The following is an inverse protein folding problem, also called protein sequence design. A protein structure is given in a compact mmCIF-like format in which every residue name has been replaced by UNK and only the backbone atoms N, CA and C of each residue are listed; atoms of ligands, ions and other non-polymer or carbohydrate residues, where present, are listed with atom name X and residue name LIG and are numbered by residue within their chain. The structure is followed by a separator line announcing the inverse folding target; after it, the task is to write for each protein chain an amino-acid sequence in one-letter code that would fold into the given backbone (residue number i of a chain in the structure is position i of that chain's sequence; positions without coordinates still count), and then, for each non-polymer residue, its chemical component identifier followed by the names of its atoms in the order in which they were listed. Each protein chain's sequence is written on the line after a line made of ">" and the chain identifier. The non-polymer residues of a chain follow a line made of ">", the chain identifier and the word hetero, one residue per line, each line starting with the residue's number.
data_IF_758851524585
#
_entry.id   IF_758851524585
#
_cell.length_a   1.000
_cell.length_b   1.000
_cell.length_c   1.000
_cell.angle_alpha   90.00
_cell.angle_beta   90.00
_cell.angle_gamma   90.00
#
_symmetry.space_group_name_H-M   'P 1'
#
loop_
_entity.id
_entity.type
_entity.pdbx_description
1 polymer ?
#
# COMPACT_ATOMS: atom_id res chain seq x y z
N UNK A 1 23.82 1.47 -22.73
CA UNK A 1 23.14 1.30 -21.39
C UNK A 1 22.75 2.45 -21.25
N UNK A 2 20.92 2.82 -21.72
CA UNK A 2 20.30 3.53 -21.56
C UNK A 2 19.91 4.34 -19.94
N UNK A 3 20.97 5.00 -19.19
CA UNK A 3 20.74 5.31 -17.90
C UNK A 3 19.32 5.44 -17.25
N UNK A 4 18.40 4.65 -17.35
CA UNK A 4 16.94 5.21 -16.74
C UNK A 4 16.85 6.30 -16.35
N UNK A 5 15.73 7.35 -16.32
CA UNK A 5 16.11 8.49 -15.60
C UNK A 5 15.59 8.02 -14.43
N UNK A 6 15.96 8.40 -13.60
CA UNK A 6 16.22 7.66 -11.82
C UNK A 6 14.60 8.26 -11.46
N UNK A 7 14.16 9.72 -11.86
CA UNK A 7 12.51 10.44 -11.71
C UNK A 7 11.47 9.18 -12.55
N UNK A 8 11.78 8.80 -14.03
CA UNK A 8 10.91 7.88 -14.54
C UNK A 8 10.94 6.28 -13.99
N UNK A 9 11.84 6.09 -13.26
CA UNK A 9 11.89 4.96 -12.14
C UNK A 9 11.18 5.05 -11.22
N UNK A 10 11.30 5.95 -10.61
CA UNK A 10 10.64 6.59 -9.04
C UNK A 10 8.95 6.44 -9.46
N UNK A 11 8.98 6.89 -10.68
CA UNK A 11 7.34 7.44 -11.21
C UNK A 11 6.86 5.91 -11.36
N UNK A 12 7.56 4.93 -12.33
CA UNK A 12 7.19 3.37 -12.03
C UNK A 12 6.79 2.79 -10.83
N UNK A 13 7.58 2.60 -9.90
CA UNK A 13 7.93 2.34 -8.48
C UNK A 13 6.69 2.83 -7.82
N UNK A 14 5.98 4.42 -7.66
CA UNK A 14 5.06 4.76 -6.81
C UNK A 14 4.04 4.23 -7.49
N UNK A 15 3.93 4.21 -8.77
CA UNK A 15 2.40 3.74 -9.48
C UNK A 15 1.80 2.45 -9.24
N UNK A 16 3.59 1.60 -9.15
CA UNK A 16 3.04 -0.03 -9.13
C UNK A 16 3.08 -0.39 -7.68
N UNK A 17 3.59 0.57 -6.71
CA UNK A 17 3.11 0.65 -5.35
C UNK A 17 1.54 0.94 -4.71
N UNK A 18 1.26 1.86 -5.80
CA UNK A 18 -0.50 2.36 -5.22
C UNK A 18 -1.51 1.13 -5.73
N UNK A 19 -0.73 0.65 -6.89
CA UNK A 19 -1.81 -0.24 -7.74
C UNK A 19 -1.88 -1.48 -6.59
N UNK A 20 -0.70 -1.83 -6.27
CA UNK A 20 -0.60 -3.38 -5.03
C UNK A 20 -1.11 -2.81 -3.65
N UNK A 21 -1.36 -1.80 -3.44
CA UNK A 21 -1.56 -1.23 -1.98
C UNK A 21 -3.35 -1.10 -2.33
N UNK A 22 -3.94 -0.66 -3.40
CA UNK A 22 -5.16 -0.82 -3.66
C UNK A 22 -5.68 -1.83 -3.50
N UNK A 23 -5.31 -3.10 -4.59
CA UNK A 23 -5.59 -4.48 -4.46
C UNK A 23 -5.43 -5.03 -2.91
N UNK A 24 -4.43 -5.05 -2.22
CA UNK A 24 -4.60 -5.52 -1.00
C UNK A 24 -5.46 -4.82 -0.42
N UNK A 25 -5.67 -3.43 0.03
CA UNK A 25 -6.76 -2.63 0.53
C UNK A 25 -8.16 -3.32 0.15
N UNK A 26 -8.35 -3.70 -1.14
CA UNK A 26 -9.82 -4.29 -1.51
C UNK A 26 -9.86 -5.53 -1.14
N UNK A 27 -8.61 -6.76 -1.37
CA UNK A 27 -8.78 -7.90 -0.64
C UNK A 27 -9.46 -7.91 1.33
N UNK A 28 -8.70 -6.67 1.66
CA UNK A 28 -8.89 -6.89 3.64
C UNK A 28 -10.08 -6.69 3.48
N UNK A 29 -10.88 -5.29 2.98
CA UNK A 29 -12.58 -4.89 2.99
C UNK A 29 -13.63 -6.43 2.75
N UNK A 30 -12.69 -7.06 1.46
CA UNK A 30 -13.65 -8.71 1.27
C UNK A 30 -13.47 -9.32 2.32
N UNK A 31 -12.13 -9.43 2.72
CA UNK A 31 -12.14 -10.24 4.13
C UNK A 31 -12.81 -10.27 5.32
N UNK A 32 -13.60 -9.55 5.00
CA UNK A 32 -14.46 -9.23 6.95
C UNK A 32 -13.45 -9.37 7.77
N UNK A 33 -12.15 -8.38 7.79
CA UNK A 33 -11.39 -8.97 9.66
C UNK A 33 -12.27 -8.20 10.15
N UNK A 34 -12.91 -9.07 11.69
CA UNK A 34 -13.00 -8.75 12.70
C UNK A 34 -12.03 -8.19 13.89
N UNK A 35 -12.82 -6.48 13.52
CA UNK A 35 -11.14 -5.61 14.38
C UNK A 35 -11.34 -5.70 16.02
N UNK A 36 -13.06 -5.81 16.39
CA UNK A 36 -13.25 -5.92 17.56
C UNK A 36 -12.89 -7.31 18.70
N UNK A 37 -13.00 -6.90 19.72
CA UNK A 37 -12.16 -8.34 20.52
C UNK A 37 -14.05 -8.62 21.38
N UNK A 38 -13.63 -9.67 21.08
CA UNK A 38 -15.07 -10.60 22.36
C UNK A 38 -14.40 -10.43 23.58
N UNK A 39 -14.88 -10.22 24.43
CA UNK A 39 -14.23 -10.24 25.92
C UNK A 39 -12.95 -9.79 26.09
N UNK A 40 -12.21 -9.22 25.81
CA UNK A 40 -11.00 -8.59 25.79
C UNK A 40 -10.05 -9.65 25.07
N UNK A 41 -10.37 -10.74 24.65
CA UNK A 41 -9.70 -11.75 23.73
C UNK A 41 -9.22 -11.13 22.61
N UNK A 42 -8.34 -11.28 21.25
CA UNK A 42 -8.23 -11.08 19.84
C UNK A 42 -9.50 -11.90 19.09
N UNK A 43 -9.78 -11.23 18.45
CA UNK A 43 -10.70 -11.88 17.57
C UNK A 43 -9.91 -13.05 16.96
N UNK A 44 -10.69 -14.31 16.73
CA UNK A 44 -9.86 -16.01 16.10
C UNK A 44 -10.10 -15.12 14.46
N UNK A 45 -8.59 -15.01 13.76
CA UNK A 45 -9.09 -14.91 12.73
C UNK A 45 -8.89 -16.37 11.64
N UNK A 46 -9.74 -16.48 10.20
CA UNK A 46 -9.59 -17.47 9.53
C UNK A 46 -8.02 -17.27 9.13
N UNK A 47 -7.05 -18.21 7.94
CA UNK A 47 -6.07 -17.93 7.48
C UNK A 47 -6.25 -16.54 6.35
N UNK A 48 -7.27 -16.81 5.61
CA UNK A 48 -7.53 -15.90 4.90
C UNK A 48 -7.31 -14.15 5.32
N UNK A 49 -8.19 -14.20 6.34
CA UNK A 49 -8.20 -13.00 6.99
C UNK A 49 -6.99 -12.60 7.82
N UNK A 50 -5.82 -13.22 8.10
CA UNK A 50 -4.39 -13.06 8.79
C UNK A 50 -3.75 -12.80 7.43
N UNK A 51 -4.06 -13.35 6.19
CA UNK A 51 -3.27 -13.45 5.16
C UNK A 51 -3.63 -11.90 4.53
N UNK A 52 -4.88 -11.64 4.61
CA UNK A 52 -5.42 -9.71 4.15
C UNK A 52 -4.51 -9.05 5.05
N UNK A 53 -4.40 -9.31 6.19
CA UNK A 53 -4.03 -8.28 7.24
C UNK A 53 -2.59 -8.12 6.74
N UNK A 54 -2.06 -9.26 6.94
CA UNK A 54 -0.60 -9.09 6.70
C UNK A 54 0.09 -8.59 5.48
N UNK A 55 -0.79 -9.08 4.16
CA UNK A 55 -0.43 -8.44 2.61
C UNK A 55 -0.89 -7.22 2.78
N UNK A 56 -2.24 -6.85 3.78
CA UNK A 56 -1.94 -4.98 3.29
C UNK A 56 -1.04 -4.78 4.10
N UNK A 57 -0.65 -4.84 5.10
CA UNK A 57 0.38 -4.44 6.19
C UNK A 57 1.95 -3.90 5.00
N UNK A 58 2.19 -5.17 4.27
CA UNK A 58 3.24 -5.38 3.37
C UNK A 58 3.09 -4.42 2.50
N UNK A 59 1.68 -4.25 1.95
CA UNK A 59 1.98 -3.33 0.65
C UNK A 59 1.92 -2.26 1.06
N UNK A 60 1.14 -1.76 2.18
CA UNK A 60 1.67 -0.38 3.12
C UNK A 60 2.76 -0.43 2.99
N UNK A 61 3.94 -0.91 3.70
CA UNK A 61 5.42 -0.97 3.63
C UNK A 61 6.12 -0.30 2.85
N UNK A 62 6.09 -1.44 1.21
CA UNK A 62 5.76 -0.97 0.29
C UNK A 62 5.82 0.56 -0.65
N UNK A 63 4.88 0.89 -0.22
CA UNK A 63 4.06 1.88 -0.14
C UNK A 63 4.90 3.15 -0.14
N UNK A 64 4.83 3.34 1.00
CA UNK A 64 5.73 4.22 1.93
C UNK A 64 7.16 4.57 1.48
N UNK A 65 7.95 3.60 1.44
CA UNK A 65 9.37 3.62 0.63
C UNK A 65 9.01 4.14 -0.69
N UNK A 66 8.13 3.56 -1.47
CA UNK A 66 8.15 4.17 -3.12
C UNK A 66 7.86 5.36 -2.95
N UNK A 67 6.88 5.82 -1.75
CA UNK A 67 6.78 7.60 -1.86
C UNK A 67 7.88 8.23 -0.92
N UNK A 68 8.47 7.68 -0.18
CA UNK A 68 9.73 8.76 0.02
C UNK A 68 10.64 8.61 -0.92
N UNK A 69 10.85 7.44 -1.80
CA UNK A 69 11.59 7.62 -3.10
C UNK A 69 11.37 8.51 -4.43
N UNK A 70 9.78 8.75 -4.46
CA UNK A 70 9.73 9.82 -4.71
C UNK A 70 9.80 11.17 -5.00
N UNK A 71 9.68 11.19 -3.87
CA UNK A 71 9.73 12.61 -2.94
C UNK A 71 11.16 13.24 -3.04
N UNK A 72 12.34 12.23 -2.97
CA UNK A 72 13.73 12.10 -2.77
C UNK A 72 14.05 12.50 -4.39
N UNK A 73 13.58 11.87 -5.85
CA UNK A 73 13.31 12.05 -6.81
C UNK A 73 12.53 13.30 -7.40
N UNK A 74 12.23 14.31 -6.18
CA UNK A 74 11.31 15.65 -7.07
C UNK A 74 10.07 15.76 -7.08
N UNK A 75 9.41 14.56 -7.35
CA UNK A 75 7.79 13.78 -7.52
C UNK A 75 7.56 14.22 -6.37
N UNK A 76 6.66 15.40 -6.65
CA UNK A 76 5.19 15.66 -5.17
C UNK A 76 4.50 15.48 -6.15
N UNK A 77 3.07 15.20 -5.32
CA UNK A 77 2.02 15.35 -5.99
C UNK A 77 1.38 16.22 -6.68
N UNK A 78 1.36 16.41 -7.84
CA UNK A 78 0.95 17.29 -8.84
C UNK A 78 -0.27 17.91 -7.91
N UNK A 79 -0.25 18.88 -7.47
CA UNK A 79 -1.74 19.51 -6.20
C UNK A 79 -2.65 19.44 -7.94
N UNK A 80 -3.71 18.77 -7.67
CA UNK A 80 -5.03 18.58 -7.87
C UNK A 80 -5.52 20.08 -7.55
N UNK A 81 -6.44 20.13 -8.57
CA UNK A 81 -7.60 21.03 -8.21
C UNK A 81 -8.16 21.40 -7.01
N UNK A 82 -8.10 21.99 -6.04
CA UNK A 82 -8.68 22.04 -4.56
C UNK A 82 -10.36 21.95 -5.33
N UNK A 83 -11.07 20.75 -4.62
CA UNK A 83 -12.66 21.02 -5.01
C UNK A 83 -13.48 20.23 -3.78
#
# INVERSE_FOLDING_TARGET
>A
MERTDPRESARHDYAAALARLRSARQRFVDAHVPMETADGWPPFWTNDQHEAVVGYMNAWQFFVRARTGAAAAGITRAAGPGG
#
